data_IF_711257547105
#
_entry.id   IF_711257547105
#
_cell.length_a   1.000
_cell.length_b   1.000
_cell.length_c   1.000
_cell.angle_alpha   90.00
_cell.angle_beta   90.00
_cell.angle_gamma   90.00
#
_symmetry.space_group_name_H-M   'P 1'
#
loop_
_entity.id
_entity.type
_entity.pdbx_description
1 polymer ?
#
# COMPACT_ATOMS: atom_id res chain seq x y z
N UNK A 1 -1.03 4.30 30.39
CA UNK A 1 0.51 3.83 29.82
C UNK A 1 0.59 2.84 28.98
N UNK A 2 -0.33 1.86 28.93
CA UNK A 2 -1.03 1.14 27.43
C UNK A 2 -1.13 2.02 26.62
N UNK A 3 -2.17 2.89 26.50
CA UNK A 3 -2.43 3.54 25.41
C UNK A 3 -1.61 4.63 24.55
N UNK A 4 -0.59 4.99 25.90
CA UNK A 4 0.50 5.91 25.28
C UNK A 4 1.82 4.78 24.01
N UNK A 5 1.78 4.22 25.28
CA UNK A 5 2.86 3.05 24.09
C UNK A 5 2.09 2.47 22.77
N UNK A 6 1.18 2.17 22.97
CA UNK A 6 0.51 2.03 21.49
C UNK A 6 0.58 3.18 20.59
N UNK A 7 0.02 4.14 20.90
CA UNK A 7 0.41 5.39 20.42
C UNK A 7 1.29 5.83 19.39
N UNK A 8 2.69 5.66 20.33
CA UNK A 8 3.85 6.41 19.90
C UNK A 8 4.40 4.81 19.06
N UNK A 9 4.55 3.59 19.52
CA UNK A 9 4.75 2.31 18.68
C UNK A 9 3.49 2.34 17.26
N UNK A 10 2.64 2.83 17.46
CA UNK A 10 1.89 3.14 15.97
C UNK A 10 2.32 4.40 14.80
N UNK A 11 3.04 5.54 15.61
CA UNK A 11 3.07 6.68 15.32
C UNK A 11 4.84 6.14 14.45
N UNK A 12 5.61 6.12 15.13
CA UNK A 12 6.75 4.75 14.65
C UNK A 12 6.74 4.04 13.49
N UNK A 13 5.93 2.74 13.67
CA UNK A 13 5.54 2.01 12.44
C UNK A 13 5.15 2.57 11.18
N UNK A 14 4.17 3.89 11.52
CA UNK A 14 3.68 4.64 10.22
C UNK A 14 4.40 5.36 9.57
N UNK A 15 5.53 6.19 9.98
CA UNK A 15 6.82 6.70 9.28
C UNK A 15 7.59 5.49 8.98
N UNK A 16 8.18 4.69 9.15
CA UNK A 16 8.99 3.98 8.55
C UNK A 16 8.56 3.63 7.28
N UNK A 17 7.37 3.46 7.36
CA UNK A 17 6.67 2.84 6.33
C UNK A 17 6.50 3.58 4.89
N UNK A 18 6.05 4.61 5.58
CA UNK A 18 6.53 5.84 4.37
C UNK A 18 7.84 5.93 3.93
N UNK A 19 8.61 6.55 4.94
CA UNK A 19 10.30 6.32 4.37
C UNK A 19 11.36 5.01 3.64
N UNK A 20 10.70 3.69 4.47
CA UNK A 20 11.08 2.88 3.67
C UNK A 20 10.90 3.06 1.91
N UNK A 21 9.54 3.12 1.86
CA UNK A 21 8.63 3.23 0.36
C UNK A 21 8.96 3.70 -0.19
N UNK A 22 9.56 5.40 0.26
CA UNK A 22 10.35 6.56 -0.72
C UNK A 22 11.45 6.21 -1.33
N UNK A 23 12.10 6.14 -0.30
CA UNK A 23 13.55 5.48 -0.33
C UNK A 23 13.87 4.22 -1.14
N UNK A 24 13.00 3.03 -1.37
CA UNK A 24 13.01 2.55 -2.44
C UNK A 24 12.96 2.42 -3.67
N UNK A 25 11.62 3.54 -4.04
CA UNK A 25 11.14 4.24 -4.95
C UNK A 25 12.01 5.29 -5.83
N UNK A 26 13.01 5.62 -5.24
CA UNK A 26 14.19 6.39 -5.70
C UNK A 26 15.59 5.68 -6.08
N UNK A 27 15.45 4.66 -5.00
CA UNK A 27 16.48 3.86 -5.57
C UNK A 27 16.24 2.69 -6.97
N UNK A 28 15.01 2.63 -7.50
CA UNK A 28 14.55 1.81 -8.31
C UNK A 28 14.47 2.84 -9.83
N UNK A 29 14.71 2.74 -10.72
CA UNK A 29 14.52 3.26 -12.29
C UNK A 29 13.03 2.71 -12.31
N UNK A 30 12.10 3.78 -13.11
CA UNK A 30 10.86 4.00 -13.25
C UNK A 30 10.03 2.35 -13.85
N UNK A 31 11.05 2.07 -14.77
CA UNK A 31 10.55 0.11 -15.49
C UNK A 31 10.67 -0.90 -14.25
N UNK A 32 11.67 -0.55 -12.82
CA UNK A 32 11.25 -1.40 -12.28
C UNK A 32 10.63 -1.48 -10.90
N UNK A 33 9.72 -0.26 -11.08
CA UNK A 33 8.91 -0.04 -9.92
C UNK A 33 7.75 -0.95 -9.62
N UNK A 34 7.01 -1.14 -11.09
CA UNK A 34 6.45 -1.95 -11.16
C UNK A 34 6.35 -3.62 -10.87
N UNK A 35 7.73 -3.98 -10.90
CA UNK A 35 7.97 -5.56 -10.51
C UNK A 35 8.19 -5.18 -9.37
N UNK A 36 8.62 -4.62 -8.46
CA UNK A 36 8.64 -4.39 -6.67
C UNK A 36 7.65 -4.68 -6.45
N UNK A 37 6.77 -3.60 -7.01
CA UNK A 37 5.06 -3.51 -6.37
C UNK A 37 4.30 -4.92 -6.74
N UNK A 38 4.96 -6.02 -7.54
CA UNK A 38 4.08 -7.16 -7.65
C UNK A 38 4.81 -8.37 -7.27
N UNK A 39 5.87 -8.09 -7.02
CA UNK A 39 6.75 -9.27 -6.37
C UNK A 39 6.42 -9.35 -4.90
N UNK A 40 6.86 -8.36 -4.06
CA UNK A 40 6.84 -7.77 -3.08
C UNK A 40 5.79 -7.20 -2.38
N UNK A 41 4.45 -8.54 -2.10
CA UNK A 41 3.32 -7.62 -1.84
C UNK A 41 2.77 -7.88 -0.76
N UNK A 42 1.44 -7.04 0.43
CA UNK A 42 0.83 -7.39 1.31
C UNK A 42 0.06 -8.60 1.06
N UNK A 43 0.22 -9.33 0.37
CA UNK A 43 -0.65 -10.72 0.25
C UNK A 43 0.70 -11.52 1.16
N UNK A 44 1.95 -11.65 0.83
CA UNK A 44 3.11 -11.92 1.57
C UNK A 44 3.30 -11.87 2.69
N UNK A 45 2.93 -10.45 3.17
CA UNK A 45 2.79 -10.33 4.71
C UNK A 45 1.81 -11.04 5.46
N UNK A 46 0.78 -10.94 5.08
CA UNK A 46 -0.55 -11.93 5.49
C UNK A 46 -0.37 -13.70 5.55
N UNK A 47 0.32 -14.09 4.51
CA UNK A 47 0.75 -15.46 4.42
C UNK A 47 1.93 -15.80 5.79
N UNK A 48 3.00 -15.01 4.99
CA UNK A 48 4.05 -15.20 6.36
C UNK A 48 3.37 -15.26 8.22
N UNK A 49 2.93 -13.94 8.07
CA UNK A 49 2.16 -14.01 9.50
C UNK A 49 1.38 -14.75 9.78
N UNK A 50 0.59 -15.54 9.34
CA UNK A 50 -0.30 -16.41 9.55
C UNK A 50 0.30 -17.90 9.65
N UNK A 51 1.30 -17.92 9.03
CA UNK A 51 2.31 -19.24 8.86
C UNK A 51 2.72 -19.54 10.23
N UNK A 52 3.70 -18.01 10.94
CA UNK A 52 4.49 -17.88 11.93
C UNK A 52 3.11 -18.07 13.60
N UNK A 53 2.23 -17.29 12.96
CA UNK A 53 0.82 -17.76 14.29
C UNK A 53 0.49 -19.03 14.34
N UNK A 54 0.06 -19.56 13.10
CA UNK A 54 -0.37 -21.21 13.55
C UNK A 54 1.20 -22.45 14.07
N UNK A 55 2.36 -22.01 13.86
CA UNK A 55 3.04 -22.60 14.05
C UNK A 55 3.68 -22.32 15.93
N UNK A 56 3.44 -20.98 16.54
CA UNK A 56 3.43 -20.33 17.55
C UNK A 56 2.43 -20.34 18.81
N UNK A 57 0.88 -20.16 18.06
CA UNK A 57 0.03 -20.70 18.80
C UNK A 57 -0.17 -19.53 20.09
N UNK A 58 0.74 -18.36 20.22
CA UNK A 58 0.92 -18.01 21.50
C UNK A 58 1.16 -16.62 20.59
N UNK A 59 0.93 -15.24 20.70
CA UNK A 59 1.24 -14.03 20.63
C UNK A 59 2.41 -13.78 20.69
N UNK A 60 2.57 -13.78 21.95
CA UNK A 60 3.95 -13.15 22.43
C UNK A 60 5.43 -14.44 21.47
N UNK A 61 4.99 -15.19 21.24
CA UNK A 61 5.81 -16.34 20.25
C UNK A 61 6.23 -15.83 19.30
N UNK A 62 4.98 -15.35 18.57
CA UNK A 62 4.71 -14.82 17.14
C UNK A 62 5.67 -13.97 16.82
N UNK A 63 5.23 -12.42 18.15
CA UNK A 63 5.85 -11.30 17.83
C UNK A 63 7.55 -11.71 18.08
N UNK A 64 8.04 -12.34 18.83
CA UNK A 64 9.35 -12.76 18.62
C UNK A 64 10.20 -12.90 17.42
N UNK A 65 9.52 -14.17 17.16
CA UNK A 65 9.61 -14.86 16.02
C UNK A 65 10.11 -13.48 15.10
N UNK A 66 8.83 -12.88 14.66
CA UNK A 66 8.59 -11.98 13.70
C UNK A 66 10.38 -10.55 13.54
N UNK A 67 10.41 -10.67 15.30
CA UNK A 67 11.50 -9.53 15.32
C UNK A 67 12.40 -9.88 14.99
N UNK A 68 12.74 -11.29 15.09
CA UNK A 68 13.98 -12.02 14.80
C UNK A 68 14.26 -12.24 13.77
N UNK A 69 13.22 -12.58 12.58
CA UNK A 69 13.28 -12.71 11.63
C UNK A 69 13.47 -11.05 10.64
N UNK A 70 13.27 -10.31 11.39
CA UNK A 70 13.91 -8.81 10.69
C UNK A 70 15.53 -8.48 10.90
N UNK A 71 15.72 -8.87 12.29
CA UNK A 71 17.32 -8.82 12.09
C UNK A 71 18.07 -8.53 11.05
N UNK A 72 18.05 -9.46 10.41
CA UNK A 72 19.01 -10.09 9.45
C UNK A 72 18.72 -8.53 8.49
N UNK A 73 17.28 -8.25 8.47
CA UNK A 73 17.44 -6.74 7.45
C UNK A 73 18.11 -5.63 7.77
N UNK A 74 17.66 -5.31 9.61
CA UNK A 74 18.22 -4.54 9.97
C UNK A 74 20.29 -4.43 9.70
N UNK A 75 20.51 -6.00 9.84
CA UNK A 75 22.11 -5.63 9.92
C UNK A 75 22.42 -5.61 8.71
N UNK A 76 21.90 -6.13 7.57
CA UNK A 76 22.29 -6.11 6.22
C UNK A 76 22.25 -4.45 5.85
N UNK A 77 21.15 -3.60 6.09
CA UNK A 77 20.59 -2.16 6.43
C UNK A 77 22.37 -1.54 7.27
N UNK A 78 22.85 -1.65 7.91
CA UNK A 78 23.29 -1.37 8.90
C UNK A 78 24.66 -1.32 7.93
N UNK A 79 24.94 -2.84 7.50
CA UNK A 79 26.18 -2.87 6.91
C UNK A 79 26.16 -2.19 5.52
N UNK A 80 25.19 -2.48 4.94
CA UNK A 80 25.36 -1.04 3.54
C UNK A 80 25.08 0.40 4.08
N UNK A 81 24.60 1.03 5.23
CA UNK A 81 24.92 2.21 5.61
C UNK A 81 26.32 2.90 5.67
N UNK A 82 26.64 1.76 6.46
CA UNK A 82 28.70 1.71 6.82
C UNK A 82 29.12 1.48 5.32
N UNK A 83 28.73 1.44 4.18
CA UNK A 83 29.36 2.10 3.00
C UNK A 83 29.25 3.23 2.59
N UNK A 84 27.89 3.64 2.88
CA UNK A 84 27.21 5.09 2.40
C UNK A 84 27.98 6.16 3.17
N UNK A 85 28.12 5.52 4.45
CA UNK A 85 28.75 6.32 5.68
C UNK A 85 29.56 7.14 4.93
N UNK A 86 30.74 6.94 3.84
CA UNK A 86 32.04 8.02 3.64
C UNK A 86 31.83 9.00 3.01
N UNK A 87 30.19 9.13 2.34
CA UNK A 87 29.59 10.33 1.72
C UNK A 87 28.71 11.78 2.95
N UNK A 88 28.37 11.30 3.37
CA UNK A 88 27.22 11.59 4.36
C UNK A 88 27.71 12.09 6.05
N UNK A 89 28.90 12.71 6.16
CA UNK A 89 29.02 12.89 7.28
C UNK A 89 28.40 14.41 7.85
N UNK A 90 28.07 15.25 6.60
CA UNK A 90 27.25 16.63 7.14
C UNK A 90 25.92 16.50 7.44
N UNK A 91 24.95 15.73 7.82
CA UNK A 91 23.82 16.18 7.96
C UNK A 91 22.45 15.10 8.56
N UNK A 92 23.25 15.44 10.22
CA UNK A 92 21.99 15.23 11.00
C UNK A 92 21.07 14.04 11.51
N UNK A 93 21.73 13.15 12.15
CA UNK A 93 21.16 12.49 13.66
C UNK A 93 19.99 11.83 13.70
N UNK A 94 20.32 10.62 13.81
CA UNK A 94 19.07 9.56 14.32
C UNK A 94 17.62 8.89 13.74
N UNK A 95 18.17 7.76 13.03
CA UNK A 95 16.95 6.41 12.77
C UNK A 95 17.56 5.21 12.95
N UNK A 96 16.77 4.76 14.48
CA UNK A 96 16.92 3.87 14.65
C UNK A 96 14.81 3.05 14.31
N UNK A 97 14.80 1.96 14.38
CA UNK A 97 14.11 1.37 13.59
C UNK A 97 14.07 -0.12 14.62
N UNK A 98 12.95 -0.02 15.20
CA UNK A 98 12.29 -1.56 15.09
C UNK A 98 10.69 -1.77 14.90
N UNK A 99 10.44 -2.82 14.46
CA UNK A 99 9.43 -3.29 14.29
C UNK A 99 8.05 -3.42 15.22
N UNK A 100 6.63 -3.17 14.73
CA UNK A 100 5.39 -4.35 15.12
C UNK A 100 4.31 -3.37 14.24
N UNK A 101 3.81 -3.79 12.99
CA UNK A 101 2.82 -3.32 12.75
C UNK A 101 1.86 -5.17 12.41
N UNK A 102 0.62 -5.69 13.23
CA UNK A 102 -0.40 -4.36 13.53
C UNK A 102 -1.66 -5.04 14.25
N UNK A 103 -2.38 -4.61 14.54
CA UNK A 103 -3.19 -6.03 15.68
C UNK A 103 -4.76 -5.68 13.89
N UNK A 104 -4.90 -6.58 13.96
CA UNK A 104 -6.31 -7.50 13.40
C UNK A 104 -6.12 -8.85 14.05
N UNK A 105 -6.14 -9.21 15.22
CA UNK A 105 -6.23 -10.09 15.77
C UNK A 105 -7.27 -10.40 16.92
N UNK A 106 -8.63 -10.06 17.00
CA UNK A 106 -9.57 -9.70 17.61
C UNK A 106 -10.51 -9.78 17.15
N UNK A 107 -11.28 -10.66 16.01
CA UNK A 107 -12.56 -11.24 16.47
C UNK A 107 -12.99 -12.31 15.86
N UNK A 108 -11.70 -12.99 15.29
CA UNK A 108 -11.41 -14.07 14.53
C UNK A 108 -11.18 -15.27 14.93
N UNK A 109 -10.69 -15.70 16.32
CA UNK A 109 -10.05 -16.57 16.69
C UNK A 109 -11.37 -17.46 17.56
N UNK A 110 -12.34 -17.87 17.17
CA UNK A 110 -13.38 -18.79 17.46
C UNK A 110 -14.11 -20.12 16.60
N UNK A 111 -13.31 -20.40 15.51
CA UNK A 111 -13.49 -21.62 14.81
C UNK A 111 -11.58 -21.85 14.00
N UNK A 112 -11.17 -23.31 15.02
CA UNK A 112 -10.10 -23.33 14.86
C UNK A 112 -9.77 -24.45 13.99
N UNK A 113 -8.80 -24.19 12.39
CA UNK A 113 -8.56 -25.16 11.40
C UNK A 113 -9.22 -24.49 10.37
N UNK A 114 -10.33 -24.47 9.65
CA UNK A 114 -10.94 -23.86 8.37
C UNK A 114 -10.23 -22.83 8.19
N UNK A 115 -10.80 -21.53 9.10
CA UNK A 115 -10.44 -20.65 9.06
C UNK A 115 -9.01 -19.98 8.49
N UNK A 116 -8.00 -20.56 9.10
CA UNK A 116 -6.27 -20.06 8.72
C UNK A 116 -6.49 -20.43 7.24
N UNK A 117 -7.04 -21.54 6.42
CA UNK A 117 -6.91 -22.08 5.22
C UNK A 117 -7.24 -21.14 4.42
N UNK A 118 -8.48 -20.71 4.89
CA UNK A 118 -8.87 -19.54 4.13
C UNK A 118 -8.74 -17.81 3.96
N UNK A 119 -7.21 -17.82 5.22
CA UNK A 119 -6.55 -16.68 5.34
C UNK A 119 -5.32 -16.81 4.48
N UNK A 120 -4.84 -18.25 4.87
CA UNK A 120 -3.76 -18.59 3.27
C UNK A 120 -4.03 -18.39 2.12
N UNK A 121 -5.31 -18.88 1.51
CA UNK A 121 -5.84 -18.53 0.56
C UNK A 121 -6.17 -17.32 -0.14
N UNK A 122 -6.41 -16.50 0.70
CA UNK A 122 -7.16 -14.92 0.57
C UNK A 122 -5.56 -14.59 -0.03
N UNK A 123 -4.62 -14.74 0.88
CA UNK A 123 -3.08 -14.29 0.59
C UNK A 123 -2.22 -14.69 -0.72
N UNK A 124 -2.90 -16.04 -1.09
CA UNK A 124 -2.35 -16.56 -2.39
C UNK A 124 -2.81 -16.01 -2.95
N UNK A 125 -4.29 -15.60 -3.27
CA UNK A 125 -5.41 -15.15 -4.59
C UNK A 125 -4.72 -13.26 -4.85
N UNK A 126 -3.96 -12.84 -3.63
CA UNK A 126 -3.66 -11.67 -3.87
C UNK A 126 -2.10 -11.57 -4.20
N UNK A 127 -1.81 -12.23 -3.63
CA UNK A 127 0.18 -12.75 -4.75
C UNK A 127 -0.77 -13.36 -6.13
N UNK A 128 -0.96 -14.23 -6.36
CA UNK A 128 -1.19 -14.48 -7.84
C UNK A 128 -1.58 -13.46 -8.56
N UNK A 129 -2.78 -12.67 -8.23
CA UNK A 129 -3.19 -11.22 -8.96
C UNK A 129 -2.21 -10.12 -9.22
N UNK A 130 -1.58 -10.07 -7.84
CA UNK A 130 -0.53 -8.87 -8.76
C UNK A 130 0.74 -9.33 -9.40
N UNK A 131 0.73 -11.14 -9.51
CA UNK A 131 1.56 -11.59 -10.53
C UNK A 131 1.12 -11.26 -11.84
N UNK A 132 -0.49 -11.73 -12.11
CA UNK A 132 -1.18 -11.72 -13.11
C UNK A 132 -1.23 -10.18 -13.72
N UNK A 133 -1.15 -8.85 -12.99
CA UNK A 133 -0.86 -7.42 -12.98
C UNK A 133 0.31 -7.64 -13.47
N UNK A 134 1.44 -7.97 -13.32
CA UNK A 134 2.40 -7.71 -13.29
C UNK A 134 2.88 -8.05 -14.86
N UNK A 135 2.11 -9.20 -15.12
CA UNK A 135 2.55 -9.96 -16.27
C UNK A 135 1.64 -9.11 -17.70
N UNK A 136 0.54 -8.81 -16.84
CA UNK A 136 -0.05 -7.93 -17.97
C UNK A 136 0.44 -6.50 -18.48
N UNK A 137 1.24 -5.98 -17.07
CA UNK A 137 1.61 -4.79 -17.37
C UNK A 137 3.07 -4.53 -18.62
N UNK A 138 3.87 -5.32 -18.06
CA UNK A 138 4.61 -6.00 -18.76
C UNK A 138 4.63 -6.87 -20.48
N UNK A 139 3.82 -7.51 -20.31
CA UNK A 139 3.09 -7.89 -21.45
C UNK A 139 2.69 -6.93 -22.67
N UNK A 140 2.10 -5.79 -22.11
CA UNK A 140 1.57 -4.92 -22.80
C UNK A 140 1.75 -2.96 -22.38
N UNK A 141 2.21 -3.01 -23.78
CA UNK A 141 2.91 -1.01 -23.77
C UNK A 141 2.19 -0.40 -23.99
N UNK A 142 0.87 -1.05 -24.37
CA UNK A 142 -0.33 -0.05 -24.74
C UNK A 142 -1.17 0.28 -22.98
N UNK A 143 -0.95 -0.44 -22.18
CA UNK A 143 -1.35 -0.72 -20.67
C UNK A 143 -1.07 0.51 -20.08
N UNK A 144 -1.63 1.75 -19.88
CA UNK A 144 -1.33 3.26 -19.31
C UNK A 144 -1.29 3.20 -18.04
N UNK A 145 -0.68 3.80 -17.21
CA UNK A 145 -1.19 3.94 -15.42
C UNK A 145 -2.27 4.64 -15.25
N UNK A 146 -2.75 5.60 -15.85
CA UNK A 146 -4.21 5.95 -15.77
C UNK A 146 -5.29 4.57 -16.52
N UNK A 147 -5.03 3.95 -17.24
CA UNK A 147 -6.13 2.91 -17.26
C UNK A 147 -6.11 2.10 -16.30
N UNK A 148 -5.09 1.55 -15.51
CA UNK A 148 -5.41 0.74 -15.06
C UNK A 148 -5.77 1.30 -13.04
N UNK A 149 -5.75 2.47 -12.99
CA UNK A 149 -6.10 2.86 -11.84
C UNK A 149 -7.66 3.03 -11.75
N UNK A 150 -8.49 3.64 -13.32
CA UNK A 150 -9.61 3.84 -13.53
C UNK A 150 -10.19 2.75 -13.77
N UNK A 151 -9.85 1.67 -14.55
CA UNK A 151 -10.49 0.45 -15.16
C UNK A 151 -10.50 -0.61 -13.65
N UNK A 152 -8.98 -0.46 -12.36
CA UNK A 152 -9.83 -1.06 -11.18
C UNK A 152 -10.57 -0.18 -10.23
N UNK A 153 -10.54 0.99 -10.50
CA UNK A 153 -11.87 1.88 -9.73
C UNK A 153 -12.91 1.77 -9.73
N UNK A 154 -13.55 0.96 -11.26
CA UNK A 154 -14.61 0.86 -11.99
C UNK A 154 -14.82 -0.64 -10.89
N UNK A 155 -13.91 -1.36 -11.29
CA UNK A 155 -14.38 -2.64 -11.02
C UNK A 155 -14.54 -3.07 -9.94
N UNK A 156 -13.77 -2.14 -8.87
CA UNK A 156 -14.55 -2.12 -7.26
C UNK A 156 -15.70 -1.73 -6.72
N UNK A 157 -15.94 -0.54 -7.50
CA UNK A 157 -17.61 0.13 -7.40
C UNK A 157 -18.18 -1.00 -7.85
N UNK A 158 -18.00 -1.45 -8.88
CA UNK A 158 -18.96 -2.68 -9.41
C UNK A 158 -19.30 -4.05 -8.55
N UNK A 159 -18.03 -4.11 -8.06
CA UNK A 159 -17.71 -5.29 -7.06
C UNK A 159 -18.63 -4.89 -5.86
N UNK A 160 -18.50 -4.15 -5.20
CA UNK A 160 -19.35 -3.29 -4.34
C UNK A 160 -20.79 -3.01 -4.49
N UNK A 161 -20.98 -2.71 -5.35
CA UNK A 161 -22.50 -2.50 -6.17
C UNK A 161 -23.12 -3.96 -5.46
N UNK A 162 -23.09 -4.86 -6.51
CA UNK A 162 -23.42 -6.41 -6.58
C UNK A 162 -23.15 -6.47 -4.87
N UNK A 163 -22.39 -6.41 -4.14
CA UNK A 163 -22.43 -7.01 -2.42
C UNK A 163 -23.82 -6.02 -1.84
N UNK A 164 -23.53 -4.82 -1.94
CA UNK A 164 -24.26 -4.08 -1.84
C UNK A 164 -26.30 -4.58 -2.16
N UNK A 165 -26.39 -4.71 -3.24
CA UNK A 165 -27.27 -5.60 -3.82
C UNK A 165 -27.55 -7.28 -3.11
N UNK A 166 -26.82 -7.54 -3.03
CA UNK A 166 -26.98 -9.03 -1.95
C UNK A 166 -27.11 -8.70 -1.13
N UNK A 167 -26.92 -8.16 0.12
CA UNK A 167 -27.09 -7.78 1.40
C UNK A 167 -28.28 -7.29 1.55
N UNK A 168 -28.72 -6.05 0.35
CA UNK A 168 -30.47 -5.98 -0.34
C UNK A 168 -31.26 -6.66 0.31
N UNK A 169 -31.40 -7.52 -0.64
CA UNK A 169 -31.79 -9.16 -0.67
C UNK A 169 -31.71 -9.75 0.35
N UNK A 170 -30.88 -9.42 1.46
CA UNK A 170 -30.59 -11.01 2.47
C UNK A 170 -29.55 -12.19 2.27
N UNK A 171 -28.66 -12.04 1.18
CA UNK A 171 -28.22 -13.06 0.41
C UNK A 171 -26.82 -13.28 0.79
N UNK A 172 -26.21 -14.07 2.37
CA UNK A 172 -24.98 -14.60 2.49
C UNK A 172 -23.97 -15.71 1.93
N UNK A 173 -24.68 -16.67 1.15
CA UNK A 173 -23.82 -17.75 0.41
C UNK A 173 -22.59 -17.65 0.15
N UNK A 174 -22.29 -18.24 -0.63
CA UNK A 174 -20.75 -18.53 -0.79
C UNK A 174 -20.67 -17.61 -2.53
N UNK A 175 -20.93 -17.18 -3.08
CA UNK A 175 -20.85 -16.16 -4.14
C UNK A 175 -20.61 -14.88 -3.57
N UNK A 176 -21.33 -14.81 -1.89
CA UNK A 176 -21.05 -12.89 -1.73
C UNK A 176 -19.70 -13.43 -0.93
N UNK A 177 -18.94 -14.32 -1.19
CA UNK A 177 -17.43 -14.46 -0.30
C UNK A 177 -16.49 -14.22 -1.37
N UNK A 178 -16.67 -15.06 -3.10
CA UNK A 178 -16.36 -14.76 -4.00
C UNK A 178 -16.09 -13.31 -4.54
N UNK A 179 -17.60 -12.51 -4.63
CA UNK A 179 -17.57 -10.99 -4.97
C UNK A 179 -16.88 -10.31 -3.90
N UNK A 180 -16.96 -10.29 -2.47
CA UNK A 180 -15.88 -9.69 -1.88
C UNK A 180 -14.20 -9.87 -1.82
N UNK A 181 -14.07 -11.13 -2.23
CA UNK A 181 -12.40 -11.50 -2.39
C UNK A 181 -12.12 -11.16 -3.91
N UNK A 182 -12.78 -10.91 -4.92
CA UNK A 182 -12.63 -9.94 -5.71
C UNK A 182 -12.56 -8.35 -5.71
N UNK A 183 -13.32 -7.98 -4.86
CA UNK A 183 -13.71 -6.65 -4.91
C UNK A 183 -12.21 -6.29 -3.65
N UNK A 184 -11.70 -7.00 -3.01
CA UNK A 184 -10.67 -6.96 -2.16
C UNK A 184 -9.15 -6.90 -3.05
N UNK A 185 -9.44 -7.72 -3.89
CA UNK A 185 -8.11 -7.65 -5.14
C UNK A 185 -8.24 -6.49 -6.17
N UNK A 186 -9.42 -5.97 -6.34
CA UNK A 186 -9.27 -4.67 -7.12
C UNK A 186 -8.84 -3.37 -6.28
N UNK A 187 -9.49 -3.16 -4.81
CA UNK A 187 -8.69 -2.16 -3.88
C UNK A 187 -7.90 -2.30 -3.84
N UNK A 188 -6.98 -2.77 -4.06
CA UNK A 188 -5.57 -3.77 -3.54
C UNK A 188 -4.57 -3.27 -5.21
N UNK A 189 -5.08 -3.02 -6.21
CA UNK A 189 -4.76 -2.72 -7.21
C UNK A 189 -5.05 -1.50 -7.63
N UNK A 190 -6.21 -0.65 -7.19
CA UNK A 190 -6.66 0.83 -6.90
C UNK A 190 -5.28 1.58 -6.39
N UNK A 191 -5.37 0.90 -4.94
CA UNK A 191 -4.40 1.30 -3.84
C UNK A 191 -2.72 1.48 -4.76
N UNK A 192 -2.21 0.68 -5.27
CA UNK A 192 -0.96 0.10 -6.03
C UNK A 192 -0.85 1.32 -7.21
N UNK A 193 -1.54 1.61 -7.72
CA UNK A 193 -1.59 2.27 -9.05
C UNK A 193 -1.64 3.65 -8.79
N UNK A 194 -2.60 4.14 -7.65
CA UNK A 194 -2.81 5.60 -6.52
C UNK A 194 -1.05 6.01 -6.43
N UNK A 195 -0.48 5.12 -5.31
CA UNK A 195 0.47 5.21 -5.26
C UNK A 195 1.63 5.83 -5.97
N UNK A 196 1.56 4.35 -7.25
CA UNK A 196 2.51 4.79 -8.54
C UNK A 196 2.48 5.95 -8.86
N UNK A 197 0.96 6.05 -9.65
CA UNK A 197 0.86 8.04 -10.29
C UNK A 197 1.40 8.75 -9.46
N UNK A 198 1.35 8.64 -7.95
CA UNK A 198 1.72 10.21 -7.01
C UNK A 198 3.10 9.84 -7.02
N UNK A 199 3.76 8.78 -7.15
CA UNK A 199 5.19 9.49 -7.10
C UNK A 199 5.76 9.35 -8.37
N UNK A 200 5.26 8.96 -9.50
CA UNK A 200 5.74 9.38 -11.07
C UNK A 200 5.69 10.38 -11.25
N UNK A 201 4.09 10.73 -10.48
CA UNK A 201 4.22 12.65 -11.35
C UNK A 201 5.08 13.39 -10.33
N UNK A 202 5.22 13.00 -9.63
CA UNK A 202 5.98 13.90 -8.95
C UNK A 202 7.87 13.95 -8.82
N UNK A 203 8.65 14.98 -8.62
CA UNK A 203 9.91 15.14 -8.90
C UNK A 203 10.65 14.85 -7.73
N UNK A 204 11.62 14.46 -7.75
CA UNK A 204 12.52 13.38 -6.72
C UNK A 204 12.69 13.89 -5.43
N UNK A 205 12.51 15.35 -5.24
CA UNK A 205 12.87 16.22 -3.88
C UNK A 205 11.88 16.11 -3.45
N UNK A 206 10.32 16.14 -4.09
CA UNK A 206 8.66 16.38 -3.79
C UNK A 206 8.28 14.82 -3.08
N UNK A 207 8.68 13.48 -3.72
CA UNK A 207 8.04 12.07 -3.87
C UNK A 207 8.04 11.95 -2.39
N UNK A 208 8.85 12.46 -1.25
CA UNK A 208 8.86 11.82 0.07
C UNK A 208 7.42 12.22 0.77
N UNK A 209 7.56 13.95 0.41
CA UNK A 209 6.28 14.60 1.03
C UNK A 209 4.90 14.37 0.55
N UNK A 210 5.02 13.94 -0.65
CA UNK A 210 3.43 13.16 -1.18
C UNK A 210 3.32 12.20 -1.00
N UNK A 211 3.88 11.16 -0.69
CA UNK A 211 3.63 9.62 -0.62
C UNK A 211 3.01 10.40 1.26
N UNK A 212 4.21 10.79 1.76
CA UNK A 212 3.21 10.69 3.46
C UNK A 212 2.39 11.47 3.31
N UNK A 213 1.49 12.81 2.61
CA UNK A 213 -0.20 13.33 2.35
C UNK A 213 -0.99 12.12 2.43
N UNK A 214 -0.34 11.56 0.67
CA UNK A 214 -1.35 10.22 0.75
C UNK A 214 -1.17 9.11 2.45
N UNK A 215 -0.54 8.74 3.19
CA UNK A 215 -0.46 8.53 3.85
C UNK A 215 -1.52 8.69 4.98
N UNK A 216 -1.07 10.07 5.55
CA UNK A 216 -2.01 10.74 6.18
C UNK A 216 -3.27 10.56 6.15
N UNK A 217 -4.00 10.75 4.52
CA UNK A 217 -4.95 10.68 4.34
C UNK A 217 -5.96 9.06 4.28
N UNK A 218 -4.64 8.34 4.44
CA UNK A 218 -5.63 7.22 4.16
C UNK A 218 -5.42 6.77 5.81
N UNK A 219 -4.67 6.97 6.62
CA UNK A 219 -4.99 6.93 8.25
C UNK A 219 -6.20 7.68 8.77
N UNK A 220 -6.50 8.69 8.16
CA UNK A 220 -7.70 9.04 8.41
C UNK A 220 -9.19 8.25 8.13
N UNK A 221 -9.04 7.80 6.94
CA UNK A 221 -9.98 6.73 6.33
C UNK A 221 -9.86 5.36 7.58
N UNK A 222 -8.70 5.01 7.77
CA UNK A 222 -8.66 3.69 8.81
C UNK A 222 -9.30 4.08 9.99
N UNK A 223 -8.53 5.40 10.79
CA UNK A 223 -9.95 5.95 11.86
C UNK A 223 -11.67 6.46 11.80
N UNK A 224 -11.72 6.05 10.45
CA UNK A 224 -13.50 6.24 10.23
C UNK A 224 -13.74 5.02 9.90
N UNK A 225 -13.20 4.05 9.81
CA UNK A 225 -13.86 2.53 9.59
C UNK A 225 -14.43 2.14 10.00
N UNK A 226 -14.59 2.03 11.74
CA UNK A 226 -15.12 1.38 13.06
C UNK A 226 -16.44 2.20 12.88
N UNK A 227 -16.40 3.46 12.47
CA UNK A 227 -17.98 3.94 12.63
C UNK A 227 -18.74 3.59 11.19
N UNK A 228 -18.08 3.24 10.16
CA UNK A 228 -18.86 2.38 9.28
C UNK A 228 -19.59 1.25 9.32
N UNK A 229 -18.95 0.36 9.99
CA UNK A 229 -18.89 -0.85 10.99
C UNK A 229 -20.17 -0.54 12.16
N UNK A 230 -19.65 0.19 12.52
CA UNK A 230 -21.39 0.65 13.59
C UNK A 230 -22.89 0.79 12.82
N UNK A 231 -22.22 1.71 11.92
CA UNK A 231 -23.32 2.03 10.78
C UNK A 231 -23.99 1.19 10.04
N UNK A 232 -23.62 -0.20 9.52
CA UNK A 232 -24.24 -1.75 9.32
C UNK A 232 -25.54 -1.95 10.48
N UNK A 233 -25.50 -1.60 11.88
CA UNK A 233 -26.37 -1.65 12.62
C UNK A 233 -27.35 -1.38 12.30
N UNK A 234 -26.87 -0.10 11.82
CA UNK A 234 -28.59 0.70 11.21
C UNK A 234 -29.02 0.10 10.08
N UNK A 235 -28.03 0.27 9.24
CA UNK A 235 -28.15 -0.04 7.72
C UNK A 235 -27.46 -0.95 6.98
N UNK A 236 -27.96 -2.42 7.04
CA UNK A 236 -27.12 -3.32 6.66
C UNK A 236 -26.14 -3.04 5.55
N UNK A 237 -26.35 -2.38 4.00
CA UNK A 237 -25.45 -2.72 3.16
C UNK A 237 -24.90 -0.99 3.42
N UNK A 238 -24.86 -0.21 4.05
CA UNK A 238 -24.13 0.83 4.66
C UNK A 238 -22.80 1.03 4.03
N UNK A 239 -22.07 -0.49 4.67
CA UNK A 239 -20.43 0.24 4.66
C UNK A 239 -19.93 -0.02 3.14
N UNK A 240 -20.93 -0.83 2.21
CA UNK A 240 -20.72 -1.18 0.93
C UNK A 240 -21.08 0.50 0.09
N UNK A 241 -21.96 0.78 0.37
CA UNK A 241 -22.49 2.27 -0.25
C UNK A 241 -21.42 3.18 0.11
N UNK A 242 -20.53 3.36 1.53
CA UNK A 242 -19.26 4.15 1.80
C UNK A 242 -18.65 4.25 0.85
N UNK A 243 -18.22 2.45 0.17
CA UNK A 243 -16.66 2.22 -0.35
C UNK A 243 -17.23 2.70 -2.21
N UNK A 244 -18.69 2.56 -2.25
CA UNK A 244 -19.14 2.94 -3.50
C UNK A 244 -18.86 4.96 -3.82
N UNK A 245 -19.28 4.80 -3.08
CA UNK A 245 -19.36 6.99 -2.66
C UNK A 245 -18.07 7.41 -3.12
N UNK A 246 -17.44 6.64 -2.00
CA UNK A 246 -15.52 7.04 -2.03
C UNK A 246 -14.88 7.11 -3.26
N UNK A 247 -15.17 5.73 -3.86
CA UNK A 247 -14.58 5.39 -4.98
C UNK A 247 -15.02 5.77 -6.12
N UNK A 248 -16.74 6.32 -6.24
CA UNK A 248 -16.98 7.20 -7.61
C UNK A 248 -16.50 8.63 -7.26
N UNK A 249 -16.17 9.26 -6.09
CA UNK A 249 -15.57 10.37 -6.13
C UNK A 249 -14.30 10.41 -6.79
N UNK A 250 -13.24 9.20 -6.35
CA UNK A 250 -11.90 9.21 -6.44
C UNK A 250 -11.97 9.08 -7.95
N UNK A 251 -12.55 8.40 -8.85
CA UNK A 251 -13.00 7.69 -10.33
C UNK A 251 -13.47 9.20 -10.37
N UNK A 252 -13.95 10.51 -10.35
CA UNK A 252 -14.12 11.34 -10.47
C UNK A 252 -13.02 12.80 -10.99
N UNK A 253 -12.83 12.29 -9.80
CA UNK A 253 -11.25 13.43 -9.35
C UNK A 253 -9.90 12.31 -10.50
N UNK A 254 -10.10 11.16 -10.51
CA UNK A 254 -8.91 10.59 -11.83
C UNK A 254 -9.51 10.68 -12.84
N UNK A 255 -10.50 10.72 -13.23
CA UNK A 255 -10.91 10.99 -14.84
C UNK A 255 -10.54 12.18 -15.11
N UNK A 256 -10.47 13.20 -14.17
CA UNK A 256 -9.99 14.95 -14.51
C UNK A 256 -8.81 15.11 -14.67
N UNK A 257 -8.05 14.76 -13.29
CA UNK A 257 -6.73 15.10 -13.41
C UNK A 257 -5.60 14.30 -13.36
N UNK A 258 -6.11 13.26 -13.48
CA UNK A 258 -4.75 12.57 -13.70
C UNK A 258 -4.02 12.39 -14.66
N UNK A 259 -2.71 12.81 -15.00
CA UNK A 259 -2.05 12.57 -16.26
C UNK A 259 -1.28 11.10 -16.21
N UNK A 260 -1.16 11.03 -17.46
CA UNK A 260 -0.66 9.37 -18.06
C UNK A 260 1.19 9.96 -17.48
N UNK A 261 1.61 8.60 -16.65
CA UNK A 261 3.13 8.62 -16.01
C UNK A 261 4.07 7.45 -16.51
N UNK A 262 3.43 6.08 -16.99
CA UNK A 262 3.77 5.74 -17.99
C UNK A 262 5.52 5.72 -18.18
N UNK A 263 6.29 5.32 -18.00
CA UNK A 263 7.87 5.27 -18.61
C UNK A 263 8.03 7.22 -18.81
N UNK A 264 7.89 8.46 -18.14
CA UNK A 264 7.76 9.76 -17.55
C UNK A 264 8.52 10.13 -16.93
N UNK A 265 9.80 9.98 -16.79
CA UNK A 265 10.77 10.76 -16.05
C UNK A 265 10.63 11.73 -15.87
N UNK A 266 10.21 12.61 -14.62
CA UNK A 266 10.06 13.96 -14.35
C UNK A 266 11.18 14.47 -13.98
N UNK A 267 12.21 13.76 -13.31
CA UNK A 267 13.70 14.26 -13.42
C UNK A 267 14.57 14.73 -14.27
N UNK A 268 14.49 14.62 -15.39
CA UNK A 268 14.87 15.20 -16.70
C UNK A 268 15.13 16.23 -16.84
N UNK A 269 13.72 16.89 -16.21
CA UNK A 269 12.83 18.18 -17.26
C UNK A 269 13.57 19.14 -16.18
N UNK A 270 13.94 19.10 -14.72
CA UNK A 270 14.35 20.06 -13.74
C UNK A 270 15.68 20.38 -14.23
N UNK A 271 16.21 19.30 -14.44
CA UNK A 271 17.89 19.61 -15.07
C UNK A 271 18.31 20.35 -16.38
N UNK A 272 17.03 20.25 -17.05
CA UNK A 272 17.54 21.15 -18.38
C UNK A 272 17.26 22.48 -18.19
N UNK A 273 16.22 22.44 -17.12
CA UNK A 273 15.89 24.32 -16.67
C UNK A 273 17.05 25.01 -15.86
N UNK A 274 17.68 24.00 -14.77
CA UNK A 274 18.69 24.51 -13.57
C UNK A 274 19.97 24.95 -14.72
N UNK A 275 19.87 24.35 -15.89
CA UNK A 275 21.06 24.01 -16.33
C UNK A 275 20.60 25.23 -17.48
N UNK A 276 19.88 25.44 -17.92
CA UNK A 276 19.37 26.86 -18.43
C UNK A 276 19.73 28.24 -17.72
N UNK A 277 19.07 28.12 -16.78
CA UNK A 277 19.14 29.59 -15.17
C UNK A 277 20.41 29.51 -15.16
N UNK A 278 21.41 28.80 -14.91
CA UNK A 278 22.84 28.75 -14.59
C UNK A 278 23.43 29.09 -15.66
N UNK A 279 23.47 28.71 -16.80
CA UNK A 279 24.06 29.74 -18.10
C UNK A 279 23.66 30.87 -18.64
N UNK A 280 22.27 30.77 -18.18
CA UNK A 280 21.87 32.06 -18.70
C UNK A 280 22.48 33.30 -17.65
N UNK A 281 22.32 33.03 -16.20
CA UNK A 281 23.12 34.15 -14.76
C UNK A 281 24.75 34.19 -15.12
N UNK A 282 25.67 33.12 -16.01
CA UNK A 282 26.62 32.81 -16.57
C UNK A 282 27.12 33.54 -17.63
N UNK A 283 26.09 34.02 -18.54
CA UNK A 283 26.14 34.67 -19.72
C UNK A 283 25.60 36.06 -19.42
N UNK A 284 24.94 36.49 -18.31
CA UNK A 284 24.58 38.12 -17.67
C UNK A 284 25.43 38.45 -17.10
N UNK A 285 26.37 37.90 -16.56
CA UNK A 285 27.58 38.36 -15.15
C UNK A 285 28.82 39.02 -16.66
#
# INVERSE_FOLDING_TARGET
MLFGVRFFVGLATGGILVVICTWIMELLLAEQRMVLRGVFNWGWTRIFLTTICYFTQNWRHASIVCALLTLPAIFLGALCASRVADVEIARHSSSAQCLASSEECSEFLATSGDTLVYVILFGAILVASKLVLLAVDTKYPRFSRRKLHQGAQIATCFCFAVLAAMTWIGYHGPIFLVISLLGTVFIEYTWDACYLCAIESMQTTLRASATGTCSFWARIGAILAPFLNMATAYWSPAIYWAVIVLGLVNLAISWRFLVETKNVDLAEVDFEHDFEEEHLELRNK
#
